data_IF_267156550476
#
_entry.id   IF_267156550476
#
_cell.length_a   1.000
_cell.length_b   1.000
_cell.length_c   1.000
_cell.angle_alpha   90.00
_cell.angle_beta   90.00
_cell.angle_gamma   90.00
#
_symmetry.space_group_name_H-M   'P 1'
#
loop_
_entity.id
_entity.type
_entity.pdbx_description
1 polymer ?
#
# COMPACT_ATOMS: atom_id res chain seq x y z
N UNK A 1 7.39 -1.64 14.83
CA UNK A 1 8.11 -0.46 13.93
C UNK A 1 9.23 -1.51 13.05
N UNK A 2 9.65 -2.70 13.44
CA UNK A 2 10.20 -3.58 12.46
C UNK A 2 10.23 -4.31 11.49
N UNK A 3 8.93 -4.67 11.57
CA UNK A 3 7.97 -5.25 10.72
C UNK A 3 8.32 -4.49 8.80
N UNK A 4 8.07 -3.06 8.62
CA UNK A 4 7.24 -2.21 8.01
C UNK A 4 9.06 -2.14 7.07
N UNK A 5 10.32 -2.03 7.64
CA UNK A 5 12.01 -1.71 7.45
C UNK A 5 12.45 -3.60 6.83
N UNK A 6 12.12 -4.36 7.08
CA UNK A 6 11.78 -5.89 6.37
C UNK A 6 11.24 -5.49 4.98
N UNK A 7 10.01 -5.18 5.42
CA UNK A 7 9.08 -4.90 3.66
C UNK A 7 9.98 -4.48 3.34
N UNK A 8 10.33 -3.20 3.10
CA UNK A 8 11.07 -2.37 2.46
C UNK A 8 12.42 -2.75 1.80
N UNK A 9 12.85 -3.38 2.83
CA UNK A 9 14.11 -3.83 2.05
C UNK A 9 13.89 -5.08 1.06
N UNK A 10 13.20 -6.21 1.10
CA UNK A 10 12.27 -7.13 0.35
C UNK A 10 12.28 -6.55 -0.92
N UNK A 11 11.06 -5.51 -1.31
CA UNK A 11 11.03 -4.59 -2.23
C UNK A 11 11.94 -3.55 -2.47
N UNK A 12 12.98 -3.43 -2.01
CA UNK A 12 14.03 -2.88 -2.71
C UNK A 12 14.82 -3.87 -3.25
N UNK A 13 14.84 -5.35 -2.84
CA UNK A 13 16.39 -5.93 -3.50
C UNK A 13 15.43 -7.33 -4.49
N UNK A 14 14.21 -7.10 -4.48
CA UNK A 14 13.58 -8.26 -5.21
C UNK A 14 12.07 -7.49 -6.43
N UNK A 15 11.80 -6.38 -5.79
CA UNK A 15 10.90 -5.58 -7.01
C UNK A 15 9.85 -5.88 -6.49
N UNK A 16 9.36 -6.70 -5.90
CA UNK A 16 8.13 -7.04 -5.44
C UNK A 16 7.73 -7.24 -3.90
N UNK A 17 6.72 -7.06 -2.89
CA UNK A 17 6.15 -7.33 -1.96
C UNK A 17 5.12 -8.23 -1.66
N UNK A 18 5.17 -9.57 -1.26
CA UNK A 18 3.73 -10.28 -0.81
C UNK A 18 2.90 -10.55 -2.44
N UNK A 19 3.92 -10.39 -3.20
CA UNK A 19 3.10 -10.74 -4.91
C UNK A 19 2.99 -9.22 -5.35
N UNK A 20 2.93 -8.35 -4.42
CA UNK A 20 2.25 -6.90 -4.82
C UNK A 20 3.65 -6.58 -5.92
N UNK A 21 3.18 -6.11 -7.05
CA UNK A 21 4.70 -5.17 -7.66
C UNK A 21 4.16 -3.78 -8.02
N UNK A 22 5.05 -2.62 -8.05
CA UNK A 22 4.43 -1.47 -8.41
C UNK A 22 4.36 -1.23 -9.64
N UNK A 23 2.72 -0.78 -10.16
CA UNK A 23 2.28 -0.32 -10.70
C UNK A 23 2.51 0.69 -11.62
N UNK A 24 2.38 1.53 -11.00
CA UNK A 24 2.57 3.09 -11.14
C UNK A 24 2.85 4.02 -10.21
N UNK A 25 4.18 4.92 -10.38
CA UNK A 25 4.04 5.94 -9.74
C UNK A 25 4.12 7.14 -10.34
N UNK A 26 3.04 8.16 -9.38
CA UNK A 26 3.15 9.25 -10.03
C UNK A 26 3.10 10.99 -9.52
N UNK A 27 3.90 11.81 -9.13
CA UNK A 27 3.99 12.50 -8.60
C UNK A 27 2.80 13.22 -8.97
N UNK A 28 1.78 14.29 -8.11
CA UNK A 28 1.52 15.38 -8.62
C UNK A 28 2.20 16.24 -7.91
N UNK A 29 2.57 16.98 -9.04
CA UNK A 29 2.65 18.52 -8.79
C UNK A 29 2.10 19.72 -8.24
N UNK A 30 0.90 19.46 -8.47
CA UNK A 30 0.07 20.68 -8.01
C UNK A 30 -0.37 20.53 -6.05
N UNK A 31 0.18 19.39 -5.84
CA UNK A 31 -0.29 18.96 -4.34
C UNK A 31 1.05 18.30 -3.08
N UNK A 32 2.09 18.52 -4.44
CA UNK A 32 3.30 17.75 -3.69
C UNK A 32 2.87 16.42 -3.45
N UNK A 33 2.56 15.87 -3.82
CA UNK A 33 1.95 14.42 -2.90
C UNK A 33 2.56 13.57 -3.81
N UNK A 34 3.00 12.09 -3.52
CA UNK A 34 3.45 11.30 -4.35
C UNK A 34 2.14 10.12 -4.01
N UNK A 35 1.80 9.30 -5.33
CA UNK A 35 1.12 8.70 -5.48
C UNK A 35 1.65 7.36 -5.97
N UNK A 36 1.55 6.13 -5.31
CA UNK A 36 1.98 5.31 -5.78
C UNK A 36 0.76 4.19 -5.69
N UNK A 37 1.00 3.32 -6.71
CA UNK A 37 -0.12 2.33 -7.06
C UNK A 37 0.88 0.91 -7.20
N UNK A 38 0.22 0.24 -6.77
CA UNK A 38 0.86 -1.77 -6.81
C UNK A 38 -0.20 -2.76 -6.61
N UNK A 39 -0.47 -3.52 -7.49
CA UNK A 39 -0.69 -4.13 -7.89
C UNK A 39 -0.44 -5.72 -7.65
N UNK A 40 -1.25 -6.76 -7.82
CA UNK A 40 -0.97 -8.28 -7.73
C UNK A 40 -1.77 -8.88 -8.66
N UNK A 41 -1.84 -8.31 -9.91
CA UNK A 41 -2.66 -9.06 -11.02
C UNK A 41 -4.34 -9.10 -10.60
N UNK A 42 -4.17 -9.34 -9.60
CA UNK A 42 -6.52 -9.48 -9.11
C UNK A 42 -6.31 -8.39 -8.18
N UNK A 43 -5.87 -7.71 -7.29
CA UNK A 43 -6.28 -6.69 -6.79
C UNK A 43 -5.27 -5.29 -7.01
N UNK A 44 -5.92 -3.76 -7.07
CA UNK A 44 -5.16 -2.54 -7.41
C UNK A 44 -5.05 -2.03 -5.80
N UNK A 45 -3.78 -1.51 -5.34
CA UNK A 45 -3.80 -0.82 -4.16
C UNK A 45 -3.45 0.21 -4.52
N UNK A 46 -3.96 1.66 -3.91
CA UNK A 46 -3.86 3.09 -4.09
C UNK A 46 -3.03 3.70 -2.74
N UNK A 47 -1.80 4.48 -2.90
CA UNK A 47 -1.42 5.48 -1.35
C UNK A 47 -1.07 6.53 -2.22
N UNK A 48 -0.80 7.60 -1.28
CA UNK A 48 -0.58 8.56 -1.55
C UNK A 48 0.53 9.27 -0.25
N UNK A 49 0.99 10.08 -0.52
CA UNK A 49 1.51 10.41 1.18
C UNK A 49 2.69 11.49 0.35
N UNK A 50 3.10 12.56 1.33
CA UNK A 50 3.61 13.78 1.45
C UNK A 50 5.32 13.52 0.35
N UNK A 51 5.82 12.01 0.71
CA UNK A 51 7.44 11.63 0.37
C UNK A 51 6.81 10.12 0.20
N UNK A 52 7.73 9.60 -1.08
CA UNK A 52 7.53 8.36 -1.46
C UNK A 52 7.30 7.15 -0.17
N UNK A 53 8.85 7.20 0.85
CA UNK A 53 8.81 6.27 1.98
C UNK A 53 6.97 6.40 2.83
N UNK A 54 5.89 7.61 3.23
CA UNK A 54 5.53 7.68 3.49
C UNK A 54 4.24 6.90 2.70
N UNK A 55 4.38 6.79 1.48
CA UNK A 55 2.87 6.79 0.53
C UNK A 55 3.34 4.91 0.66
N UNK A 56 4.68 4.57 0.76
CA UNK A 56 4.78 2.83 -0.07
C UNK A 56 4.78 2.32 1.87
N UNK A 57 4.62 3.01 3.08
CA UNK A 57 4.22 2.66 4.12
C UNK A 57 3.00 2.43 4.66
N UNK A 58 2.53 3.25 3.96
CA UNK A 58 1.02 2.84 3.73
C UNK A 58 -0.07 2.03 2.74
N UNK A 59 0.71 2.13 1.55
CA UNK A 59 0.77 0.60 0.85
C UNK A 59 1.23 -0.90 1.57
N UNK A 60 1.62 -0.57 2.29
CA UNK A 60 2.51 -1.77 2.98
C UNK A 60 1.56 -2.13 4.02
N UNK A 61 1.08 -1.45 4.76
CA UNK A 61 0.22 -1.32 5.78
C UNK A 61 -1.44 -1.84 5.25
N UNK A 62 -1.48 -1.55 4.06
CA UNK A 62 -3.33 -2.11 3.40
C UNK A 62 -2.99 -3.36 2.94
N UNK A 63 -1.15 -3.46 1.68
CA UNK A 63 -1.19 -5.16 2.30
C UNK A 63 -1.24 -6.01 3.36
N UNK A 64 -0.67 -5.70 4.69
CA UNK A 64 -0.58 -6.28 5.28
C UNK A 64 -1.86 -6.66 6.27
N UNK A 65 -2.64 -5.63 6.17
CA UNK A 65 -4.24 -5.45 6.61
C UNK A 65 -5.06 -6.37 5.37
N UNK A 66 -4.78 -6.88 4.28
CA UNK A 66 -5.54 -7.85 3.48
C UNK A 66 -4.84 -8.87 3.56
N UNK A 67 -3.83 -9.10 3.79
CA UNK A 67 -3.19 -10.73 4.57
C UNK A 67 -3.80 -10.71 5.18
N UNK A 68 -3.92 -10.17 6.40
CA UNK A 68 -4.41 -10.23 7.92
C UNK A 68 -6.04 -10.49 8.04
N UNK A 69 -6.51 -9.64 6.75
CA UNK A 69 -8.17 -10.00 6.88
C UNK A 69 -8.69 -11.46 6.27
N UNK A 70 -7.30 -11.49 5.58
CA UNK A 70 -8.05 -13.04 4.62
C UNK A 70 -7.80 -14.05 5.68
N UNK A 71 -7.64 -13.71 7.12
CA UNK A 71 -7.77 -14.79 8.06
C UNK A 71 -9.48 -14.36 8.65
N UNK A 72 -9.94 -13.46 8.48
CA UNK A 72 -11.40 -13.02 9.14
C UNK A 72 -12.18 -12.37 8.21
N UNK A 73 -13.27 -12.86 7.61
CA UNK A 73 -14.25 -12.51 7.23
C UNK A 73 -14.85 -12.12 8.32
N UNK A 74 -15.19 -10.63 8.27
CA UNK A 74 -16.48 -9.95 8.62
C UNK A 74 -16.58 -8.62 8.08
N UNK A 75 -17.53 -8.62 6.90
CA UNK A 75 -18.79 -7.51 7.45
C UNK A 75 -18.33 -5.71 7.57
N UNK A 76 -19.11 -5.26 6.90
CA UNK A 76 -19.11 -3.32 7.55
C UNK A 76 -18.39 -2.38 7.34
N UNK A 77 -18.39 -2.04 6.02
CA UNK A 77 -18.38 -0.30 6.46
C UNK A 77 -20.11 0.00 6.41
N UNK A 78 -20.01 0.65 7.64
CA UNK A 78 -21.33 1.69 7.50
C UNK A 78 -20.88 2.73 7.64
N UNK A 79 -21.04 4.01 7.16
CA UNK A 79 -20.46 4.86 7.30
C UNK A 79 -21.70 5.96 7.11
N UNK A 80 -22.79 6.29 8.08
CA UNK A 80 -23.73 7.42 7.84
C UNK A 80 -22.83 8.77 8.03
N UNK A 81 -23.32 9.44 7.30
CA UNK A 81 -22.66 10.76 7.02
C UNK A 81 -23.85 11.76 7.79
N UNK A 82 -23.52 12.46 9.27
CA UNK A 82 -24.89 13.18 9.73
C UNK A 82 -24.58 14.40 9.35
#
# INVERSE_FOLDING_TARGET
MKQIEKGLQKYYKFGQYKNFYKYKVRSSPFTGQIHVTFTNGIQKLFASGRCKEEALKKIFTQIDRLASCKNGRSSHQMTPHN
#
